data_IF_850086437685
#
_entry.id   IF_850086437685
#
_cell.length_a   1.000
_cell.length_b   1.000
_cell.length_c   1.000
_cell.angle_alpha   90.00
_cell.angle_beta   90.00
_cell.angle_gamma   90.00
#
_symmetry.space_group_name_H-M   'P 1'
#
loop_
_entity.id
_entity.type
_entity.pdbx_description
1 polymer ?
#
# COMPACT_ATOMS: atom_id res chain seq x y z
N UNK A 1 -22.30 19.87 -3.32
CA UNK A 1 -22.41 18.55 -3.84
C UNK A 1 -20.56 18.25 -4.34
N UNK A 2 -19.65 18.30 -3.22
CA UNK A 2 -17.90 18.27 -3.63
C UNK A 2 -18.01 17.04 -4.58
N UNK A 3 -17.11 17.43 -5.98
CA UNK A 3 -16.49 16.47 -6.89
C UNK A 3 -16.02 15.39 -6.17
N UNK A 4 -16.76 14.39 -6.33
CA UNK A 4 -15.48 12.81 -5.86
C UNK A 4 -14.70 13.29 -7.43
N UNK A 5 -13.65 13.38 -6.70
CA UNK A 5 -12.35 13.41 -7.85
C UNK A 5 -11.62 12.38 -7.70
N UNK A 6 -11.59 12.23 -8.85
CA UNK A 6 -11.31 10.25 -9.73
C UNK A 6 -10.42 9.75 -8.23
N UNK A 7 -10.76 8.30 -7.56
CA UNK A 7 -10.46 7.87 -6.99
C UNK A 7 -9.08 7.74 -7.58
N UNK A 8 -7.70 8.13 -7.39
CA UNK A 8 -6.39 8.17 -8.14
C UNK A 8 -5.93 6.52 -7.99
N UNK A 9 -5.82 5.50 -8.80
CA UNK A 9 -5.50 4.21 -8.88
C UNK A 9 -4.21 4.12 -8.65
N UNK A 10 -3.45 2.92 -7.89
CA UNK A 10 -2.38 2.93 -7.90
C UNK A 10 -1.66 1.34 -8.27
N UNK A 11 -0.86 1.07 -9.08
CA UNK A 11 -0.79 -0.15 -8.85
C UNK A 11 0.64 -0.56 -7.98
N UNK A 12 1.19 -1.34 -7.09
CA UNK A 12 2.25 -1.24 -6.54
C UNK A 12 2.83 -2.90 -6.49
N UNK A 13 4.30 -2.56 -6.84
CA UNK A 13 4.96 -3.66 -6.72
C UNK A 13 6.04 -3.60 -5.38
N UNK A 14 5.87 -4.66 -4.78
CA UNK A 14 6.22 -5.01 -3.12
C UNK A 14 7.46 -5.72 -3.52
N UNK A 15 8.48 -5.89 -2.59
CA UNK A 15 9.81 -7.11 -2.43
C UNK A 15 9.33 -6.80 -1.04
N UNK A 16 9.57 -7.72 -0.24
CA UNK A 16 9.50 -8.23 1.10
C UNK A 16 10.63 -9.02 1.33
N UNK A 17 11.61 -8.21 2.65
CA UNK A 17 12.94 -9.29 3.29
C UNK A 17 12.35 -10.88 2.74
N UNK A 18 13.26 -11.82 2.48
CA UNK A 18 13.10 -12.82 2.61
C UNK A 18 12.54 -13.28 1.20
N UNK A 19 12.20 -12.29 -0.02
CA UNK A 19 11.94 -12.47 -1.44
C UNK A 19 11.06 -12.86 -1.54
N UNK A 20 9.85 -12.63 -1.30
CA UNK A 20 8.27 -12.70 -1.61
C UNK A 20 8.42 -11.18 -2.05
N UNK A 21 7.11 -11.62 -3.35
CA UNK A 21 7.18 -10.10 -4.23
C UNK A 21 5.30 -10.48 -3.80
N UNK A 22 4.49 -9.53 -3.67
CA UNK A 22 3.24 -8.92 -4.16
C UNK A 22 2.82 -7.53 -5.05
N UNK A 23 2.08 -7.64 -5.43
CA UNK A 23 1.58 -7.24 -6.98
C UNK A 23 0.18 -6.97 -6.73
N UNK A 24 -0.73 -5.65 -6.70
CA UNK A 24 -1.12 -5.58 -6.15
C UNK A 24 -2.19 -3.79 -6.96
N UNK A 25 -3.38 -3.79 -6.88
CA UNK A 25 -3.85 -2.51 -7.37
C UNK A 25 -5.02 -1.68 -6.03
N UNK A 26 -4.61 -0.78 -5.93
CA UNK A 26 -5.64 0.07 -5.10
C UNK A 26 -5.66 1.18 -5.25
N UNK A 27 -6.82 1.94 -4.31
CA UNK A 27 -6.91 3.68 -4.11
C UNK A 27 -6.24 4.00 -3.13
N UNK A 28 -5.76 3.21 -2.17
CA UNK A 28 -5.04 3.19 -1.23
C UNK A 28 -3.23 4.00 -1.31
N UNK A 29 -3.04 5.27 -1.11
CA UNK A 29 -1.52 5.14 -1.33
C UNK A 29 -0.76 4.94 0.02
N UNK A 30 -0.74 3.17 0.14
CA UNK A 30 0.04 3.18 1.23
C UNK A 30 1.54 3.89 1.55
N UNK A 31 2.16 4.40 0.89
CA UNK A 31 3.23 5.61 1.05
C UNK A 31 2.92 6.54 2.30
N UNK A 32 1.41 6.99 1.81
CA UNK A 32 1.30 8.10 2.95
C UNK A 32 0.25 7.59 4.17
N UNK A 33 -0.36 6.41 3.64
CA UNK A 33 -1.63 6.26 4.60
C UNK A 33 -1.32 6.02 5.98
N UNK A 34 -2.45 6.11 6.33
CA UNK A 34 -2.29 5.89 8.15
C UNK A 34 -1.49 4.96 8.32
N UNK A 35 -0.89 4.60 9.51
CA UNK A 35 -0.02 3.64 10.12
C UNK A 35 -0.45 3.16 11.29
N UNK A 36 -0.86 1.92 11.19
CA UNK A 36 -0.52 1.07 12.63
C UNK A 36 0.22 0.30 13.15
N UNK A 37 0.78 0.64 14.67
CA UNK A 37 2.01 0.03 14.92
C UNK A 37 1.58 -1.08 16.04
N UNK A 38 2.11 -2.20 15.69
CA UNK A 38 1.58 -3.71 16.49
C UNK A 38 2.89 -4.27 16.71
N UNK A 39 3.09 -4.60 17.89
CA UNK A 39 4.46 -5.40 18.43
C UNK A 39 4.92 -5.29 17.53
N UNK A 40 5.82 -4.14 17.16
CA UNK A 40 6.99 -3.36 16.44
C UNK A 40 6.79 -3.21 15.02
N UNK A 41 5.85 -4.08 14.74
CA UNK A 41 5.46 -4.00 13.24
C UNK A 41 5.19 -2.51 12.76
N UNK A 42 4.77 -2.35 11.43
CA UNK A 42 4.11 -1.41 10.92
C UNK A 42 2.99 -1.54 9.68
N UNK A 43 2.13 -1.37 9.93
CA UNK A 43 0.96 -1.61 9.01
C UNK A 43 -0.04 -0.69 8.45
N UNK A 44 -0.27 -1.23 7.53
CA UNK A 44 -1.04 -0.14 6.57
C UNK A 44 -2.17 -1.32 6.45
N UNK A 45 -3.53 -0.93 5.97
CA UNK A 45 -4.41 -1.34 5.68
C UNK A 45 -4.84 -0.85 4.33
N UNK A 46 -5.11 -1.59 3.64
CA UNK A 46 -6.32 -0.51 2.15
C UNK A 46 -7.54 -1.12 2.09
N UNK A 47 -8.27 -0.17 1.30
CA UNK A 47 -9.49 -0.44 0.93
C UNK A 47 -10.06 -2.21 0.52
N UNK A 48 -9.02 -2.58 -0.45
CA UNK A 48 -9.12 -4.19 -0.66
C UNK A 48 -8.80 -5.01 0.34
N UNK A 49 -9.24 -4.74 1.23
CA UNK A 49 -9.03 -5.60 2.72
C UNK A 49 -7.41 -6.22 2.73
N UNK A 50 -6.59 -5.58 1.57
CA UNK A 50 -4.49 -6.02 2.37
C UNK A 50 -3.92 -5.49 3.34
N UNK A 51 -3.67 -6.06 4.21
CA UNK A 51 -2.82 -5.87 5.48
C UNK A 51 -1.54 -5.60 5.16
N UNK A 52 -0.58 -4.45 5.06
CA UNK A 52 0.40 -4.46 4.53
C UNK A 52 1.87 -4.55 5.47
N UNK A 53 2.70 -5.24 6.06
CA UNK A 53 3.65 -5.24 6.93
C UNK A 53 4.87 -3.78 6.40
N UNK A 54 4.66 -2.82 6.39
CA UNK A 54 5.97 -1.73 5.78
C UNK A 54 7.31 -2.52 6.33
N UNK A 55 7.17 -2.52 7.74
CA UNK A 55 8.69 -2.61 8.43
C UNK A 55 9.48 -3.93 7.93
N UNK A 56 8.79 -5.12 7.22
CA UNK A 56 9.12 -6.27 6.08
C UNK A 56 9.21 -5.82 5.00
N UNK A 57 8.88 -4.28 4.06
CA UNK A 57 9.69 -4.67 2.55
C UNK A 57 11.10 -4.01 2.21
N UNK A 58 11.72 -4.83 1.76
CA UNK A 58 12.84 -4.74 0.81
C UNK A 58 12.75 -3.18 0.13
N UNK A 59 11.45 -3.55 -0.48
CA UNK A 59 11.62 -2.49 -1.47
C UNK A 59 10.29 -2.36 -2.12
N UNK A 60 9.62 -0.91 -1.99
CA UNK A 60 8.42 -0.44 -3.02
C UNK A 60 8.37 0.39 -4.33
N UNK A 61 7.61 -0.31 -5.25
CA UNK A 61 7.56 0.56 -6.76
C UNK A 61 6.27 0.88 -6.60
N UNK A 62 5.64 1.93 -7.22
CA UNK A 62 4.35 2.53 -7.65
C UNK A 62 4.27 3.06 -8.88
N UNK A 63 3.15 2.64 -9.48
CA UNK A 63 2.51 3.23 -10.61
C UNK A 63 1.44 3.79 -10.57
N UNK A 64 0.84 5.02 -10.79
CA UNK A 64 -0.01 6.03 -10.90
C UNK A 64 -1.06 5.39 -12.24
N UNK A 65 -2.37 4.95 -11.89
CA UNK A 65 -3.25 4.67 -12.56
C UNK A 65 -4.22 5.62 -13.21
N UNK A 66 -3.76 6.44 -13.66
CA UNK A 66 -4.85 7.51 -13.98
C UNK A 66 -6.30 7.14 -14.89
#
# INVERSE_FOLDING_TARGET
MSNAGELKKYKFYLKFKGGHNLIFETNTDIRTAERNKVNGGLFVDTENNYTINLAQLESLNVQLLL
#
